data_IF_254414125557
#
_entry.id   IF_254414125557
#
_cell.length_a   1.000
_cell.length_b   1.000
_cell.length_c   1.000
_cell.angle_alpha   90.00
_cell.angle_beta   90.00
_cell.angle_gamma   90.00
#
_symmetry.space_group_name_H-M   'P 1'
#
loop_
_entity.id
_entity.type
_entity.pdbx_description
1 polymer ?
#
# COMPACT_ATOMS: atom_id res chain seq x y z
N UNK A 1 -47.17 42.01 -24.24
CA UNK A 1 -47.01 41.05 -25.28
C UNK A 1 -46.01 40.17 -24.66
N UNK A 2 -46.09 39.54 -23.47
CA UNK A 2 -46.46 38.14 -22.92
C UNK A 2 -46.38 37.16 -24.17
N UNK A 3 -45.40 36.48 -23.75
CA UNK A 3 -45.31 35.01 -23.99
C UNK A 3 -44.67 34.13 -23.19
N UNK A 4 -44.76 33.79 -22.10
CA UNK A 4 -44.22 32.88 -20.94
C UNK A 4 -45.07 31.95 -21.52
N UNK A 5 -44.29 30.44 -21.84
CA UNK A 5 -44.74 29.09 -21.40
C UNK A 5 -43.65 28.04 -21.52
N UNK A 6 -44.01 27.64 -19.69
CA UNK A 6 -42.85 27.03 -18.99
C UNK A 6 -42.95 25.30 -19.97
N UNK A 7 -42.18 24.64 -19.49
CA UNK A 7 -42.40 23.00 -19.04
C UNK A 7 -41.23 22.23 -18.56
N UNK A 8 -40.91 22.47 -17.18
CA UNK A 8 -39.83 21.18 -16.74
C UNK A 8 -40.27 20.34 -17.10
N UNK A 9 -39.14 19.62 -18.06
CA UNK A 9 -38.60 17.89 -18.33
C UNK A 9 -38.45 17.13 -17.45
N UNK A 10 -39.37 17.42 -16.38
CA UNK A 10 -39.27 15.56 -15.91
C UNK A 10 -37.92 14.73 -15.89
N UNK A 11 -37.33 14.37 -14.30
CA UNK A 11 -36.60 13.60 -14.13
C UNK A 11 -36.94 12.09 -14.74
N UNK A 12 -35.75 11.31 -15.25
CA UNK A 12 -35.56 10.40 -15.41
C UNK A 12 -34.13 9.98 -15.69
N UNK A 13 -33.48 9.28 -15.17
CA UNK A 13 -32.34 8.56 -14.65
C UNK A 13 -31.25 9.32 -15.29
N UNK A 14 -30.37 9.36 -14.34
CA UNK A 14 -28.88 9.01 -14.82
C UNK A 14 -28.10 7.62 -13.88
N UNK A 15 -28.93 6.79 -14.53
CA UNK A 15 -29.13 5.05 -13.94
C UNK A 15 -27.89 4.71 -14.75
N UNK A 16 -27.09 5.31 -15.82
CA UNK A 16 -25.76 4.49 -16.96
C UNK A 16 -24.56 5.16 -16.74
N UNK A 17 -24.77 5.90 -15.39
CA UNK A 17 -23.13 6.06 -14.82
C UNK A 17 -22.76 5.38 -13.36
N UNK A 18 -24.09 4.80 -12.69
CA UNK A 18 -24.08 4.24 -11.47
C UNK A 18 -23.71 2.05 -12.17
N UNK A 19 -23.13 2.19 -13.54
CA UNK A 19 -23.13 0.50 -14.02
C UNK A 19 -21.75 1.15 -14.03
N UNK A 20 -20.87 1.47 -13.99
CA UNK A 20 -19.47 1.80 -14.41
C UNK A 20 -18.45 1.10 -12.52
N UNK A 21 -19.26 1.44 -11.50
CA UNK A 21 -18.93 0.84 -10.26
C UNK A 21 -19.02 -0.36 -9.46
N UNK A 22 -19.64 -1.12 -10.58
CA UNK A 22 -20.52 -2.01 -10.48
C UNK A 22 -19.66 -3.63 -11.29
N UNK A 23 -18.98 -2.87 -11.87
CA UNK A 23 -18.08 -3.68 -12.75
C UNK A 23 -16.48 -4.37 -11.78
N UNK A 24 -16.15 -3.67 -11.28
CA UNK A 24 -15.28 -3.47 -10.15
C UNK A 24 -15.01 -4.67 -9.54
N UNK A 25 -15.82 -5.04 -9.26
CA UNK A 25 -16.51 -5.74 -8.14
C UNK A 25 -16.60 -8.02 -8.73
N UNK A 26 -16.21 -7.69 -10.12
CA UNK A 26 -16.60 -8.83 -10.55
C UNK A 26 -15.21 -8.95 -11.84
N UNK A 27 -14.56 -8.21 -12.55
CA UNK A 27 -13.25 -8.29 -13.22
C UNK A 27 -12.31 -8.25 -12.61
N UNK A 28 -12.23 -9.10 -11.46
CA UNK A 28 -10.10 -9.33 -11.20
C UNK A 28 -10.27 -10.59 -10.77
N UNK A 29 -10.24 -11.36 -11.34
CA UNK A 29 -10.27 -12.91 -11.91
C UNK A 29 -9.31 -12.11 -13.25
N UNK A 30 -7.78 -12.11 -13.14
CA UNK A 30 -7.12 -12.31 -14.06
C UNK A 30 -6.26 -10.26 -14.30
N UNK A 31 -6.45 -9.91 -13.22
CA UNK A 31 -5.43 -9.32 -13.00
C UNK A 31 -3.65 -10.38 -13.27
N UNK A 32 -3.58 -10.51 -15.23
CA UNK A 32 -2.65 -10.38 -15.79
C UNK A 32 -0.83 -10.17 -14.27
N UNK A 33 -0.80 -10.97 -13.57
CA UNK A 33 0.89 -10.98 -12.86
C UNK A 33 1.67 -11.14 -13.99
N UNK A 34 2.53 -10.03 -14.77
CA UNK A 34 3.40 -9.88 -15.53
C UNK A 34 4.27 -10.99 -15.87
N UNK A 35 3.79 -12.42 -16.34
CA UNK A 35 4.94 -13.35 -15.70
C UNK A 35 6.34 -12.89 -15.51
N UNK A 36 7.04 -12.05 -15.70
CA UNK A 36 8.09 -11.20 -15.22
C UNK A 36 8.19 -10.59 -14.17
N UNK A 37 6.68 -10.69 -13.48
CA UNK A 37 6.91 -10.36 -11.55
C UNK A 37 7.54 -11.25 -10.92
N UNK A 38 6.44 -12.33 -11.41
CA UNK A 38 6.53 -13.96 -10.56
C UNK A 38 8.04 -14.13 -10.66
N UNK A 39 8.67 -14.34 -11.81
CA UNK A 39 9.82 -15.04 -12.70
C UNK A 39 10.87 -13.96 -11.29
N UNK A 40 10.87 -12.85 -10.45
CA UNK A 40 11.62 -12.37 -9.71
C UNK A 40 11.68 -12.92 -8.82
N UNK A 41 10.54 -13.24 -7.87
CA UNK A 41 10.38 -13.95 -6.76
C UNK A 41 11.37 -15.34 -7.11
N UNK A 42 11.28 -15.72 -7.81
CA UNK A 42 11.60 -17.18 -8.31
C UNK A 42 13.64 -17.64 -8.48
N UNK A 43 14.21 -16.34 -8.17
CA UNK A 43 15.40 -16.05 -8.44
C UNK A 43 16.08 -16.12 -6.82
N UNK A 44 15.15 -15.70 -5.70
CA UNK A 44 15.38 -15.70 -4.14
C UNK A 44 15.76 -17.57 -3.61
N UNK A 45 16.42 -17.46 -2.82
CA UNK A 45 16.60 -18.64 -1.94
C UNK A 45 15.49 -19.01 -1.39
N UNK A 46 15.02 -20.39 -0.86
CA UNK A 46 14.07 -20.20 0.16
C UNK A 46 14.34 -19.67 1.37
N UNK A 47 15.13 -19.34 1.83
CA UNK A 47 16.00 -18.54 3.49
C UNK A 47 15.67 -17.29 2.95
N UNK A 48 16.01 -16.30 2.00
CA UNK A 48 15.42 -15.28 1.29
C UNK A 48 13.94 -14.86 1.81
N UNK A 49 13.65 -15.90 0.92
CA UNK A 49 11.75 -15.44 1.19
C UNK A 49 11.30 -15.88 2.38
N UNK A 50 12.01 -16.49 3.36
CA UNK A 50 11.45 -16.10 4.59
C UNK A 50 12.17 -15.05 5.34
N UNK A 51 13.37 -14.76 4.85
CA UNK A 51 13.36 -13.21 5.54
C UNK A 51 12.28 -12.08 5.31
N UNK A 52 11.66 -12.34 3.58
CA UNK A 52 10.56 -11.20 3.68
C UNK A 52 9.65 -11.38 4.27
N UNK A 53 8.89 -13.11 4.49
CA UNK A 53 8.12 -13.74 5.68
C UNK A 53 8.08 -13.11 7.29
N UNK A 54 8.81 -13.46 7.30
CA UNK A 54 9.35 -12.57 8.63
C UNK A 54 9.35 -11.24 9.08
N UNK A 55 10.03 -9.96 8.01
CA UNK A 55 9.77 -9.06 7.80
C UNK A 55 8.35 -8.69 7.67
N UNK A 56 7.53 -9.14 6.92
CA UNK A 56 5.91 -8.88 6.70
C UNK A 56 5.22 -8.75 7.94
N UNK A 57 5.31 -10.10 8.50
CA UNK A 57 4.84 -10.83 10.18
C UNK A 57 5.20 -9.33 10.84
N UNK A 58 6.28 -9.07 11.15
CA UNK A 58 6.71 -7.71 11.96
C UNK A 58 6.08 -6.41 11.59
N UNK A 59 6.00 -6.52 10.69
CA UNK A 59 5.47 -5.33 9.93
C UNK A 59 3.78 -5.10 10.47
N UNK A 60 3.31 -6.47 10.40
CA UNK A 60 1.71 -6.09 11.08
C UNK A 60 1.70 -6.65 12.18
N UNK A 61 2.20 -6.86 12.66
CA UNK A 61 2.62 -7.06 14.26
C UNK A 61 2.90 -5.51 14.66
N UNK A 62 3.43 -5.11 14.00
CA UNK A 62 4.00 -3.44 14.34
C UNK A 62 2.84 -2.58 14.51
N UNK A 63 2.42 -2.99 13.19
CA UNK A 63 1.07 -1.46 13.00
C UNK A 63 -0.13 -2.39 14.09
N UNK A 64 -0.54 -3.33 14.37
CA UNK A 64 -1.13 -3.92 15.44
C UNK A 64 -1.23 -3.18 16.67
N UNK A 65 0.15 -3.54 17.18
CA UNK A 65 0.35 -2.33 18.31
C UNK A 65 0.70 -1.17 18.41
N UNK A 66 1.14 -0.52 17.16
CA UNK A 66 0.93 0.57 17.00
C UNK A 66 -0.72 1.45 16.76
N UNK A 67 -1.81 0.90 16.25
CA UNK A 67 -2.70 1.02 16.35
C UNK A 67 -3.46 0.45 17.21
N UNK A 68 -2.82 -0.15 18.34
CA UNK A 68 -3.57 -0.62 19.55
C UNK A 68 -3.81 0.90 20.94
N UNK A 69 -2.15 1.61 20.59
CA UNK A 69 -1.59 2.53 21.55
C UNK A 69 -2.07 3.80 20.69
N UNK A 70 -3.13 4.14 19.80
CA UNK A 70 -3.55 5.25 19.40
C UNK A 70 -4.78 5.92 20.43
N UNK A 71 -5.02 7.17 20.64
CA UNK A 71 -6.54 7.34 21.18
C UNK A 71 -7.37 7.15 20.62
N UNK A 72 -8.61 7.59 21.17
CA UNK A 72 -9.79 7.87 20.47
C UNK A 72 -9.89 8.97 19.37
N UNK A 73 -9.39 10.04 20.10
CA UNK A 73 -9.13 11.26 18.34
C UNK A 73 -7.89 11.17 17.94
N UNK A 74 -6.86 10.68 18.33
CA UNK A 74 -6.15 10.38 17.11
C UNK A 74 -6.98 9.19 15.82
N UNK A 75 -7.50 8.01 16.35
CA UNK A 75 -8.08 7.26 15.46
C UNK A 75 -9.30 8.25 14.81
N UNK A 76 -9.94 9.34 15.13
CA UNK A 76 -11.40 10.64 14.64
C UNK A 76 -9.97 11.28 13.75
N UNK A 77 -9.01 11.60 13.69
CA UNK A 77 -8.43 12.45 12.97
C UNK A 77 -8.11 11.23 11.73
N UNK A 78 -7.41 9.84 12.12
CA UNK A 78 -7.09 9.12 11.01
C UNK A 78 -8.34 8.72 10.06
N UNK A 79 -9.37 8.62 10.66
CA UNK A 79 -10.79 8.36 9.86
C UNK A 79 -11.35 9.32 8.94
N UNK A 80 -10.86 10.73 9.23
CA UNK A 80 -11.77 11.96 8.51
C UNK A 80 -11.49 12.15 7.06
N UNK A 81 -12.16 12.13 6.74
CA UNK A 81 -11.95 12.02 5.38
C UNK A 81 -12.22 13.61 4.42
N UNK A 82 -12.44 14.54 5.45
CA UNK A 82 -12.81 15.99 5.23
C UNK A 82 -11.32 16.64 4.77
N UNK A 83 -10.13 15.85 5.37
CA UNK A 83 -8.81 16.48 5.89
C UNK A 83 -8.01 15.46 4.50
N UNK A 84 -6.85 16.30 3.86
CA UNK A 84 -6.66 15.55 3.25
C UNK A 84 -5.80 14.92 3.88
N UNK A 85 -5.20 13.67 2.95
CA UNK A 85 -4.19 12.83 3.59
C UNK A 85 -2.77 13.37 4.04
N UNK A 86 -1.87 14.24 3.70
CA UNK A 86 -1.06 14.42 3.77
C UNK A 86 -1.03 15.62 5.44
N UNK A 87 -2.38 16.35 5.32
CA UNK A 87 -2.89 17.64 7.10
C UNK A 87 -2.86 15.83 7.63
N UNK A 88 -3.70 14.81 7.74
CA UNK A 88 -3.74 13.87 8.38
C UNK A 88 -2.27 13.54 8.94
N UNK A 89 -1.68 13.19 8.18
CA UNK A 89 -0.64 12.50 8.15
C UNK A 89 0.39 13.85 9.28
N UNK A 90 0.53 14.96 9.09
CA UNK A 90 1.25 16.23 9.88
C UNK A 90 0.38 16.56 11.11
N UNK A 91 -1.28 16.10 11.23
CA UNK A 91 -1.39 16.42 12.60
C UNK A 91 -1.72 15.14 13.30
N UNK A 92 -1.74 14.05 13.06
CA UNK A 92 -1.64 12.52 13.38
C UNK A 92 0.24 12.63 14.49
N UNK A 93 0.82 13.37 13.48
CA UNK A 93 1.98 13.13 14.03
C UNK A 93 2.21 14.27 15.37
N UNK A 94 1.89 15.27 14.54
CA UNK A 94 1.82 16.42 16.02
C UNK A 94 1.40 15.84 17.04
N UNK A 95 0.32 14.89 17.20
CA UNK A 95 -0.78 14.56 18.34
C UNK A 95 -0.07 13.35 19.17
N UNK A 96 1.33 12.96 18.60
CA UNK A 96 1.66 11.66 18.81
C UNK A 96 2.45 11.86 20.37
N UNK A 97 2.22 11.22 21.55
CA UNK A 97 3.49 11.56 22.57
C UNK A 97 4.56 11.13 23.07
N UNK A 98 5.37 11.48 23.58
CA UNK A 98 6.58 11.03 23.80
C UNK A 98 6.92 9.09 23.61
N UNK A 99 6.10 8.25 24.18
CA UNK A 99 6.24 7.14 24.38
C UNK A 99 5.63 6.26 23.45
N UNK A 100 4.52 7.26 22.15
CA UNK A 100 4.48 6.50 20.69
C UNK A 100 5.57 6.83 20.05
N UNK A 101 5.69 8.02 20.10
CA UNK A 101 7.45 8.07 19.35
C UNK A 101 8.55 7.73 19.43
N UNK A 102 8.82 7.41 20.83
CA UNK A 102 9.95 6.28 21.10
C UNK A 102 9.52 4.75 20.44
N UNK A 103 8.22 4.39 20.41
CA UNK A 103 7.91 3.22 19.60
C UNK A 103 7.67 3.22 18.07
N UNK A 104 7.60 4.40 17.35
CA UNK A 104 7.67 4.29 16.22
C UNK A 104 9.19 4.37 15.76
N UNK A 105 10.19 5.18 16.64
CA UNK A 105 11.70 5.15 16.42
C UNK A 105 12.23 3.51 16.81
N UNK A 106 11.63 2.85 18.04
CA UNK A 106 12.48 1.92 17.92
C UNK A 106 11.75 0.64 16.60
N UNK A 107 10.57 0.93 16.25
CA UNK A 107 10.25 0.56 14.83
C UNK A 107 11.27 0.23 13.81
N UNK A 108 11.09 1.98 13.77
CA UNK A 108 11.64 2.02 12.45
C UNK A 108 13.41 1.56 12.59
N UNK A 109 14.23 1.10 13.39
CA UNK A 109 15.68 1.47 13.35
C UNK A 109 15.69 -0.18 13.57
N UNK A 110 14.87 -1.38 13.87
CA UNK A 110 14.47 -2.84 13.88
C UNK A 110 13.90 -2.52 12.53
N UNK A 111 13.04 -2.29 11.51
CA UNK A 111 12.60 -2.62 10.13
C UNK A 111 14.21 -1.84 9.53
N UNK A 112 14.91 -1.18 10.00
CA UNK A 112 16.38 -0.90 9.14
C UNK A 112 17.07 -1.82 9.17
N UNK A 113 17.41 -2.37 10.32
CA UNK A 113 18.26 -3.69 10.52
C UNK A 113 17.72 -5.14 9.93
N UNK A 114 16.45 -5.25 9.75
CA UNK A 114 16.35 -6.59 8.95
C UNK A 114 16.52 -6.24 7.52
N UNK A 115 15.83 -5.17 7.01
CA UNK A 115 16.42 -4.96 5.76
C UNK A 115 17.88 -4.78 5.44
N UNK A 116 18.75 -4.39 6.43
CA UNK A 116 19.87 -4.93 6.10
C UNK A 116 20.69 -5.95 5.85
N UNK A 117 20.04 -6.40 6.55
CA UNK A 117 20.11 -8.52 6.92
C UNK A 117 19.76 -8.78 5.89
N UNK A 118 18.78 -8.44 5.22
CA UNK A 118 17.70 -9.06 3.66
C UNK A 118 19.23 -8.74 2.64
N UNK A 119 19.47 -7.18 2.56
CA UNK A 119 20.00 -6.73 1.52
C UNK A 119 21.51 -7.15 1.33
N UNK A 120 22.23 -8.04 2.89
CA UNK A 120 23.19 -8.65 2.89
C UNK A 120 23.01 -10.19 2.34
N UNK A 121 22.11 -10.84 2.48
CA UNK A 121 22.19 -11.99 2.02
C UNK A 121 21.79 -12.13 1.19
N UNK A 122 21.67 -11.14 -0.60
CA UNK A 122 21.34 -11.27 -1.69
C UNK A 122 23.22 -11.22 -2.09
N UNK A 123 22.81 -12.08 -2.73
CA UNK A 123 23.79 -12.57 -3.98
C UNK A 123 24.98 -10.81 -4.95
N UNK A 124 25.90 -11.09 -5.40
CA UNK A 124 26.20 -10.09 -6.45
C UNK A 124 25.81 -10.02 -7.66
N UNK A 125 24.95 -11.56 -8.35
CA UNK A 125 24.14 -11.74 -9.40
C UNK A 125 22.63 -11.05 -9.18
N UNK A 126 22.23 -11.29 -7.77
CA UNK A 126 21.10 -11.08 -7.83
C UNK A 126 20.74 -9.44 -7.16
N UNK A 127 21.79 -8.86 -6.65
CA UNK A 127 22.14 -7.34 -6.57
C UNK A 127 21.90 -6.84 -8.00
N UNK A 128 23.05 -7.07 -9.39
CA UNK A 128 23.05 -6.44 -10.34
C UNK A 128 21.93 -6.82 -11.31
N UNK A 129 21.10 -7.90 -11.24
CA UNK A 129 19.31 -8.25 -12.15
C UNK A 129 18.46 -7.05 -11.15
N UNK A 130 18.55 -7.08 -9.58
CA UNK A 130 17.88 -6.07 -8.98
C UNK A 130 17.89 -4.51 -9.35
N UNK A 131 19.21 -4.06 -9.41
CA UNK A 131 19.97 -2.63 -9.84
C UNK A 131 19.33 -2.70 -11.71
N UNK A 132 19.44 -3.58 -12.69
CA UNK A 132 19.06 -3.63 -13.81
C UNK A 132 17.47 -2.88 -14.01
N UNK A 133 16.76 -4.05 -12.97
CA UNK A 133 14.86 -3.73 -12.90
C UNK A 133 14.67 -2.76 -12.60
N UNK A 134 15.25 -2.11 -11.47
CA UNK A 134 15.01 -0.69 -11.24
C UNK A 134 15.55 0.33 -11.96
N UNK A 135 16.79 0.03 -12.63
CA UNK A 135 16.71 1.56 -13.61
C UNK A 135 16.56 2.17 -14.44
N UNK A 136 15.19 1.32 -15.28
CA UNK A 136 14.82 1.63 -16.15
C UNK A 136 13.20 2.23 -15.85
N UNK A 137 12.77 1.84 -14.29
CA UNK A 137 11.73 2.35 -13.56
C UNK A 137 11.51 3.87 -13.08
N UNK A 138 10.78 4.32 -13.54
CA UNK A 138 10.23 5.51 -12.98
C UNK A 138 9.84 5.32 -11.58
N UNK A 139 10.45 6.25 -10.84
CA UNK A 139 10.01 6.32 -9.17
C UNK A 139 8.47 5.95 -8.86
N UNK A 140 7.38 6.36 -9.43
CA UNK A 140 5.90 5.80 -9.08
C UNK A 140 6.20 4.09 -9.34
N UNK A 141 6.72 4.15 -10.66
CA UNK A 141 6.64 2.40 -10.67
C UNK A 141 7.27 1.38 -10.58
N UNK A 142 8.40 2.11 -9.39
CA UNK A 142 9.42 1.55 -9.00
C UNK A 142 8.14 1.30 -7.29
N UNK A 143 7.63 2.02 -6.72
CA UNK A 143 6.72 2.04 -5.38
C UNK A 143 5.75 0.96 -6.02
N UNK A 144 4.76 0.91 -7.04
CA UNK A 144 3.55 0.03 -7.36
C UNK A 144 4.36 -1.42 -7.55
N UNK A 145 5.54 -1.55 -8.15
CA UNK A 145 6.14 -2.87 -8.69
C UNK A 145 6.33 -3.17 -6.59
N UNK A 146 6.85 -2.51 -6.24
CA UNK A 146 7.55 -2.78 -4.44
C UNK A 146 5.85 -3.77 -3.94
N UNK A 147 4.65 -2.94 -4.65
CA UNK A 147 3.49 -3.11 -3.28
C UNK A 147 3.16 -4.53 -4.33
N UNK A 148 3.15 -4.83 -5.70
CA UNK A 148 2.99 -5.69 -6.18
C UNK A 148 3.61 -7.04 -5.80
N UNK A 149 4.93 -7.08 -5.39
CA UNK A 149 5.87 -8.50 -5.25
C UNK A 149 5.41 -8.19 -3.88
N UNK A 150 4.75 -7.45 -2.85
CA UNK A 150 4.57 -7.84 -1.41
C UNK A 150 3.21 -8.46 -1.53
N UNK A 151 2.30 -8.34 -2.19
CA UNK A 151 1.06 -9.09 -2.95
C UNK A 151 1.48 -10.60 -3.27
N UNK A 152 2.01 -10.72 -4.51
CA UNK A 152 2.46 -11.85 -4.95
C UNK A 152 3.30 -12.98 -3.47
N UNK A 153 4.23 -12.18 -2.53
CA UNK A 153 4.59 -12.65 -2.00
C UNK A 153 3.31 -13.75 -0.85
N UNK A 154 2.31 -12.56 -0.61
CA UNK A 154 1.34 -13.01 0.13
C UNK A 154 0.29 -14.09 -0.44
N UNK A 155 0.17 -13.64 -1.88
CA UNK A 155 -0.67 -14.91 -2.33
C UNK A 155 -0.22 -16.38 -3.29
N UNK A 156 1.46 -16.17 -2.95
CA UNK A 156 2.08 -17.77 -3.40
C UNK A 156 2.13 -18.38 -2.13
N UNK A 157 1.78 -18.17 -0.72
CA UNK A 157 1.90 -18.55 0.37
C UNK A 157 0.37 -18.80 1.23
N UNK A 158 -0.28 -18.18 0.62
CA UNK A 158 -1.93 -19.11 0.86
C UNK A 158 -2.46 -20.01 0.27
#
# INVERSE_FOLDING_TARGET
MIKTIMKYGCALRPALFLAFLLFICLHSYSQESNSDDRNQLSYLTQEQKNLLQEQQELLDKTRAIFKKNLSEDQLTLINDKNISKEQRASLLKQSLTSEQRNLLNSNRNMIRAKKMRFRRSLTKRQRMKLRRFLKNRPANDRKRLVRRLRRLIQNNMS
#
